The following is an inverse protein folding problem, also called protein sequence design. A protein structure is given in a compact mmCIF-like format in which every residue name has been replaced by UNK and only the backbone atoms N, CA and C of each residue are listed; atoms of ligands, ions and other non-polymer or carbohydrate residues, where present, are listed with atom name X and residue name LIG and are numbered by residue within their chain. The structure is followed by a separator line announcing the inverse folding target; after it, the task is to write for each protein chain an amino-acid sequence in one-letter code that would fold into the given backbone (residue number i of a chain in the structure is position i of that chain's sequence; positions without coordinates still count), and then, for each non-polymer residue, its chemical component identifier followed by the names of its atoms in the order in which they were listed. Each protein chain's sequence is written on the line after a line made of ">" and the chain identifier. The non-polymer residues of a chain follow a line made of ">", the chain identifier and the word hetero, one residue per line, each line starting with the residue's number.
data_IF_889392354199
#
_entry.id   IF_889392354199
#
_cell.length_a   1.000
_cell.length_b   1.000
_cell.length_c   1.000
_cell.angle_alpha   90.00
_cell.angle_beta   90.00
_cell.angle_gamma   90.00
#
_symmetry.space_group_name_H-M   'P 1'
#
loop_
_entity.id
_entity.type
_entity.pdbx_description
1 polymer ?
#
# COMPACT_ATOMS: atom_id res chain seq x y z
N UNK A 1 -35.45 42.04 -11.70
CA UNK A 1 -34.63 42.09 -10.71
C UNK A 1 -34.56 40.89 -10.03
N UNK A 2 -34.92 39.66 -10.63
CA UNK A 2 -34.83 38.18 -9.07
C UNK A 2 -34.45 37.29 -9.53
N UNK A 3 -34.14 37.38 -11.08
CA UNK A 3 -32.88 36.67 -11.73
C UNK A 3 -31.45 36.62 -11.86
N UNK A 4 -31.45 37.97 -11.50
CA UNK A 4 -29.76 38.18 -11.41
C UNK A 4 -29.35 38.12 -9.97
N UNK A 5 -30.27 38.34 -8.90
CA UNK A 5 -29.91 37.92 -7.47
C UNK A 5 -29.80 36.07 -7.23
N UNK A 6 -30.82 35.04 -8.19
CA UNK A 6 -30.24 34.10 -7.95
C UNK A 6 -28.75 33.51 -8.38
N UNK A 7 -28.60 34.59 -9.62
CA UNK A 7 -27.63 33.51 -10.36
C UNK A 7 -26.29 33.99 -9.36
N UNK A 8 -25.97 34.95 -8.61
CA UNK A 8 -25.45 35.88 -7.86
C UNK A 8 -25.23 34.78 -6.96
N UNK A 9 -26.64 34.52 -6.28
CA UNK A 9 -26.39 33.75 -5.03
C UNK A 9 -25.83 32.23 -5.33
N UNK A 10 -26.73 31.55 -6.71
CA UNK A 10 -25.87 30.15 -6.79
C UNK A 10 -24.37 29.95 -7.44
N UNK A 11 -24.19 31.38 -8.18
CA UNK A 11 -22.47 31.66 -7.70
C UNK A 11 -21.76 31.89 -6.95
N UNK A 12 -22.33 32.23 -5.86
CA UNK A 12 -21.79 32.54 -4.06
C UNK A 12 -21.48 31.14 -3.36
N UNK A 13 -22.85 30.56 -3.45
CA UNK A 13 -22.78 28.80 -3.29
C UNK A 13 -21.97 27.90 -4.13
N UNK A 14 -21.77 28.04 -5.16
CA UNK A 14 -21.14 27.48 -6.35
C UNK A 14 -19.54 27.83 -5.42
N UNK A 15 -19.04 28.87 -5.61
CA UNK A 15 -17.90 29.51 -5.08
C UNK A 15 -17.68 29.08 -3.55
N UNK A 16 -18.70 28.93 -2.62
CA UNK A 16 -18.24 28.63 -0.96
C UNK A 16 -17.94 27.16 -1.33
N UNK A 17 -18.68 25.95 -2.07
CA UNK A 17 -18.41 24.66 -2.50
C UNK A 17 -16.71 24.50 -3.00
N UNK A 18 -16.66 25.20 -3.77
CA UNK A 18 -15.21 24.90 -4.08
C UNK A 18 -14.39 25.51 -3.60
N UNK A 19 -14.16 26.31 -2.40
CA UNK A 19 -13.63 26.09 -0.97
C UNK A 19 -13.11 25.34 0.23
N UNK A 20 -14.81 24.54 0.34
CA UNK A 20 -14.88 23.61 1.12
C UNK A 20 -14.24 22.14 0.24
N UNK A 21 -13.48 21.81 -0.68
CA UNK A 21 -12.49 20.51 -1.34
C UNK A 21 -11.57 20.90 -1.21
N UNK A 22 -10.57 20.69 -0.64
CA UNK A 22 -9.02 19.99 -0.80
C UNK A 22 -8.97 19.06 -0.46
N UNK A 23 -9.23 18.18 -1.32
CA UNK A 23 -8.02 16.50 -1.79
C UNK A 23 -8.69 16.37 -3.30
N UNK A 24 -8.35 16.64 -4.21
CA UNK A 24 -8.18 15.76 -5.69
C UNK A 24 -6.81 16.12 -5.95
N UNK A 25 -5.74 16.06 -5.30
CA UNK A 25 -4.32 16.28 -6.14
C UNK A 25 -4.50 14.35 -6.50
N UNK A 26 -4.18 14.41 -7.76
CA UNK A 26 -3.58 12.86 -8.15
C UNK A 26 -2.58 12.83 -7.63
N UNK A 27 -2.35 12.12 -6.75
CA UNK A 27 -1.24 11.58 -5.78
C UNK A 27 0.13 11.01 -6.89
N UNK A 28 1.07 11.91 -7.17
CA UNK A 28 2.01 11.49 -8.07
C UNK A 28 2.61 10.41 -7.70
N UNK A 29 3.35 9.74 -8.65
CA UNK A 29 3.92 8.18 -8.05
C UNK A 29 5.03 8.76 -7.39
N UNK A 30 4.84 8.65 -5.94
CA UNK A 30 6.04 9.04 -5.07
C UNK A 30 6.78 7.42 -5.95
N UNK A 31 7.65 7.81 -6.51
CA UNK A 31 9.14 6.87 -6.80
C UNK A 31 10.11 6.68 -5.76
N UNK A 32 9.14 5.67 -5.28
CA UNK A 32 9.92 4.50 -4.36
C UNK A 32 11.44 4.31 -4.20
N UNK A 33 12.34 5.22 -3.87
CA UNK A 33 13.75 5.58 -3.99
C UNK A 33 13.83 4.15 -3.40
N UNK A 34 14.92 3.44 -4.06
CA UNK A 34 15.34 2.28 -4.24
C UNK A 34 16.84 2.11 -3.18
N UNK A 35 16.14 2.15 -2.07
CA UNK A 35 16.98 2.16 -0.71
C UNK A 35 17.22 0.32 -1.08
N UNK A 36 18.70 0.58 -1.09
CA UNK A 36 19.56 -0.67 -1.48
C UNK A 36 19.34 -1.40 0.19
N UNK A 37 19.21 -2.36 0.90
CA UNK A 37 19.45 -2.78 2.02
C UNK A 37 20.57 -4.28 1.98
N UNK A 38 21.59 -4.32 3.03
CA UNK A 38 22.53 -5.24 3.03
C UNK A 38 22.26 -6.15 4.10
N UNK A 39 21.68 -7.42 3.99
CA UNK A 39 21.59 -8.75 5.46
C UNK A 39 22.68 -9.30 5.27
N UNK A 40 23.43 -9.99 6.35
CA UNK A 40 23.51 -10.87 6.43
C UNK A 40 23.32 -11.98 7.10
N UNK A 41 23.02 -13.10 6.43
CA UNK A 41 22.32 -14.64 6.59
C UNK A 41 23.52 -15.42 6.89
N UNK A 42 23.44 -16.62 7.07
CA UNK A 42 23.82 -18.00 7.34
C UNK A 42 24.79 -18.37 6.31
N UNK A 43 23.97 -17.77 4.98
CA UNK A 43 24.15 -18.08 3.43
C UNK A 43 25.28 -17.31 3.09
N UNK A 44 25.67 -16.14 3.56
CA UNK A 44 26.49 -15.02 3.29
C UNK A 44 25.36 -13.53 3.25
N UNK A 45 26.19 -12.28 2.49
CA UNK A 45 25.66 -11.51 2.42
C UNK A 45 24.27 -11.21 1.33
N UNK A 46 23.11 -10.60 1.60
CA UNK A 46 21.61 -10.46 0.71
C UNK A 46 21.85 -9.10 0.40
N UNK A 47 21.33 -8.72 -1.12
CA UNK A 47 21.33 -7.43 -1.38
C UNK A 47 19.75 -7.43 -1.48
N UNK A 48 19.12 -6.97 -0.64
CA UNK A 48 17.48 -6.31 -1.28
C UNK A 48 17.53 -4.90 -1.60
N UNK A 49 17.02 -4.45 -3.72
CA UNK A 49 16.71 -3.68 -3.62
C UNK A 49 15.35 -3.04 -3.87
N UNK A 50 14.84 -1.87 -3.08
CA UNK A 50 13.94 -1.35 -2.99
C UNK A 50 12.89 -1.78 -2.00
N UNK A 51 11.63 -1.56 -1.93
CA UNK A 51 10.68 -2.65 -1.26
C UNK A 51 10.16 -3.40 -1.45
N UNK A 52 10.38 -4.67 -1.04
CA UNK A 52 10.00 -5.93 -2.05
C UNK A 52 8.57 -5.84 -1.58
N UNK A 53 7.79 -6.19 -2.87
CA UNK A 53 5.96 -6.38 -2.89
C UNK A 53 5.27 -7.47 -2.67
N UNK A 54 6.73 -8.56 -3.04
CA UNK A 54 5.71 -10.46 -3.24
C UNK A 54 7.00 -10.55 -2.37
N UNK A 55 6.66 -11.35 -1.55
CA UNK A 55 8.05 -12.62 -0.47
C UNK A 55 6.78 -14.01 -0.51
N UNK A 56 7.62 -14.96 -0.60
CA UNK A 56 7.74 -16.14 -0.47
C UNK A 56 8.58 -16.86 0.75
N UNK A 57 7.81 -17.37 1.81
CA UNK A 57 8.24 -17.93 2.88
C UNK A 57 8.48 -19.65 2.60
N UNK A 58 9.55 -20.01 3.39
CA UNK A 58 9.70 -21.81 2.81
C UNK A 58 10.17 -22.26 4.34
N UNK A 59 9.62 -21.80 5.49
CA UNK A 59 9.49 -21.72 6.59
C UNK A 59 8.41 -21.40 7.59
N UNK A 60 7.18 -22.14 8.57
CA UNK A 60 6.36 -21.44 9.43
C UNK A 60 7.09 -20.79 9.91
N UNK A 61 8.16 -20.58 10.60
CA UNK A 61 8.47 -19.53 11.54
C UNK A 61 8.33 -18.02 10.72
N UNK A 62 9.18 -17.99 9.31
CA UNK A 62 9.08 -17.29 8.30
C UNK A 62 7.24 -16.50 7.79
N UNK A 63 6.87 -17.58 8.07
CA UNK A 63 5.20 -17.19 7.89
C UNK A 63 4.42 -16.32 8.72
N UNK A 64 4.99 -17.24 9.99
CA UNK A 64 4.79 -16.02 11.33
C UNK A 64 5.37 -14.63 11.55
N UNK A 65 6.45 -14.35 11.07
CA UNK A 65 6.92 -13.33 11.17
C UNK A 65 6.31 -12.37 9.73
N UNK A 66 6.26 -12.94 8.66
CA UNK A 66 5.98 -12.02 8.13
C UNK A 66 4.31 -11.56 7.88
N UNK A 67 3.21 -12.62 8.68
CA UNK A 67 1.63 -12.49 8.98
C UNK A 67 1.99 -11.20 10.18
N UNK A 68 2.81 -11.50 11.33
CA UNK A 68 2.75 -10.74 12.35
C UNK A 68 3.09 -8.96 11.81
N UNK A 69 4.42 -8.89 10.86
CA UNK A 69 4.54 -7.81 10.17
C UNK A 69 3.20 -7.03 9.40
N UNK A 70 2.08 -8.06 9.30
CA UNK A 70 1.17 -7.14 8.95
C UNK A 70 0.71 -7.35 7.23
N UNK A 71 2.14 -8.30 6.25
CA UNK A 71 2.38 -8.46 5.44
C UNK A 71 1.29 -9.88 4.97
N UNK A 72 1.11 -9.65 3.93
CA UNK A 72 0.36 -11.01 3.06
C UNK A 72 1.26 -11.96 1.86
N UNK A 73 1.67 -13.12 2.39
CA UNK A 73 2.36 -13.79 1.42
C UNK A 73 1.81 -14.20 0.41
N UNK A 74 2.98 -14.43 -0.81
CA UNK A 74 2.30 -14.63 -2.34
C UNK A 74 2.34 -16.20 -1.87
N UNK A 75 2.95 -16.67 -1.23
CA UNK A 75 3.18 -18.10 -1.37
C UNK A 75 3.66 -18.60 0.16
N UNK A 76 3.87 -19.56 0.83
CA UNK A 76 4.43 -20.10 2.00
C UNK A 76 4.30 -21.96 2.39
N UNK A 77 5.26 -22.48 2.44
CA UNK A 77 5.10 -23.87 3.01
C UNK A 77 3.95 -24.18 3.53
N UNK A 78 3.79 -25.37 2.98
CA UNK A 78 3.25 -26.09 4.16
C UNK A 78 3.69 -27.17 4.88
N UNK A 79 3.20 -28.37 6.14
CA UNK A 79 3.57 -29.24 6.70
C UNK A 79 3.42 -29.95 5.27
N UNK A 80 4.55 -31.46 5.40
CA UNK A 80 4.38 -32.77 4.70
C UNK A 80 3.34 -33.48 4.91
N UNK A 81 2.35 -33.17 5.76
CA UNK A 81 1.47 -33.92 6.20
C UNK A 81 0.30 -34.47 5.28
N UNK A 82 -0.03 -33.65 3.81
CA UNK A 82 -0.58 -33.77 2.87
C UNK A 82 -2.15 -33.18 3.47
N UNK A 83 -2.36 -32.02 4.08
CA UNK A 83 -2.91 -31.62 4.97
C UNK A 83 -2.98 -29.94 4.21
N UNK A 84 -3.25 -29.45 3.15
CA UNK A 84 -3.95 -28.20 2.73
C UNK A 84 -4.89 -27.45 3.72
N UNK A 85 -4.23 -26.57 4.67
CA UNK A 85 -5.57 -26.07 4.94
C UNK A 85 -5.93 -25.12 3.91
N UNK A 86 -7.50 -25.47 3.44
CA UNK A 86 -8.04 -24.83 2.45
C UNK A 86 -8.92 -24.11 3.79
N UNK A 87 -8.70 -22.75 3.53
CA UNK A 87 -9.07 -21.72 3.53
C UNK A 87 -8.85 -20.23 3.22
#
# INVERSE_FOLDING_TARGET
>A
MLQKKWTSLLAMLMALFVLLVPLAQPAAPVEAASKTRVFKTELGKLVIKGTPKRIVTLSMAGTDAVVTLGLKPVGYTISNSGTVPCE
#
